data_IF_015365153570
#
_entry.id   IF_015365153570
#
_cell.length_a   1.000
_cell.length_b   1.000
_cell.length_c   1.000
_cell.angle_alpha   90.00
_cell.angle_beta   90.00
_cell.angle_gamma   90.00
#
_symmetry.space_group_name_H-M   'P 1'
#
loop_
_entity.id
_entity.type
_entity.pdbx_description
1 polymer ?
#
# COMPACT_ATOMS: atom_id res chain seq x y z
N UNK A 1 -61.72 48.37 -29.49
CA UNK A 1 -60.90 47.01 -29.27
C UNK A 1 -61.33 47.18 -27.72
N UNK A 2 -62.10 45.29 -27.47
CA UNK A 2 -62.57 45.74 -26.45
C UNK A 2 -61.49 45.49 -25.11
N UNK A 3 -61.93 45.53 -23.93
CA UNK A 3 -60.72 45.57 -22.63
C UNK A 3 -61.46 44.31 -22.13
N UNK A 4 -60.93 44.46 -20.68
CA UNK A 4 -61.10 42.62 -19.41
C UNK A 4 -60.27 41.76 -19.69
N UNK A 5 -60.24 41.14 -18.69
CA UNK A 5 -60.09 40.98 -17.34
C UNK A 5 -59.09 40.45 -16.42
N UNK A 6 -58.96 41.33 -15.22
CA UNK A 6 -58.32 41.22 -13.91
C UNK A 6 -59.00 39.72 -13.17
N UNK A 7 -58.25 38.49 -12.80
CA UNK A 7 -59.05 38.25 -11.93
C UNK A 7 -57.74 37.51 -10.88
N UNK A 8 -57.79 38.26 -9.83
CA UNK A 8 -56.88 37.74 -8.58
C UNK A 8 -57.84 36.95 -7.83
N UNK A 9 -57.14 35.82 -7.05
CA UNK A 9 -57.94 35.14 -6.13
C UNK A 9 -56.82 34.78 -5.07
N UNK A 10 -56.91 35.08 -3.81
CA UNK A 10 -56.63 35.43 -2.29
C UNK A 10 -56.90 34.15 -1.64
N UNK A 11 -56.82 32.82 -1.38
CA UNK A 11 -56.46 32.16 -0.65
C UNK A 11 -55.62 31.77 0.31
N UNK A 12 -55.12 31.76 1.29
CA UNK A 12 -55.07 31.68 2.71
C UNK A 12 -54.80 30.22 2.92
N UNK A 13 -53.59 30.05 3.93
CA UNK A 13 -53.19 29.46 5.35
C UNK A 13 -54.24 28.20 5.48
N UNK A 14 -53.39 27.46 4.78
CA UNK A 14 -53.49 26.15 6.08
C UNK A 14 -51.96 25.19 6.18
N UNK A 15 -52.00 25.64 7.57
CA UNK A 15 -50.98 24.61 8.22
C UNK A 15 -51.03 22.95 7.34
N UNK A 16 -49.90 22.57 7.38
CA UNK A 16 -49.87 21.04 7.10
C UNK A 16 -48.84 21.12 8.30
N UNK A 17 -48.57 20.55 9.27
CA UNK A 17 -47.52 19.74 9.83
C UNK A 17 -47.40 18.89 9.17
N UNK A 18 -46.60 18.59 8.78
CA UNK A 18 -45.39 17.47 8.51
C UNK A 18 -44.34 17.82 9.39
N UNK A 19 -43.97 17.34 10.52
CA UNK A 19 -43.20 16.72 11.40
C UNK A 19 -42.34 16.17 10.54
N UNK A 20 -41.58 17.03 10.26
CA UNK A 20 -40.00 16.29 9.78
C UNK A 20 -39.59 15.79 11.00
N UNK A 21 -39.35 14.09 11.22
CA UNK A 21 -38.41 13.63 11.21
C UNK A 21 -37.02 13.59 10.78
N UNK A 22 -36.70 14.85 11.01
CA UNK A 22 -35.51 15.09 11.60
C UNK A 22 -35.05 13.83 11.91
N UNK A 23 -34.35 12.69 11.62
CA UNK A 23 -33.62 11.66 11.68
C UNK A 23 -32.34 12.24 11.86
N UNK A 24 -31.54 13.15 13.01
CA UNK A 24 -30.45 13.72 12.68
C UNK A 24 -30.20 12.53 12.91
N UNK A 25 -29.34 12.00 12.21
CA UNK A 25 -28.10 11.27 11.92
C UNK A 25 -27.16 11.73 12.76
N UNK A 26 -27.00 11.31 14.57
CA UNK A 26 -25.69 11.43 15.64
C UNK A 26 -24.43 11.39 14.62
N UNK A 27 -23.85 12.43 13.95
CA UNK A 27 -22.71 11.81 13.94
C UNK A 27 -21.91 11.66 14.96
N UNK A 28 -21.78 10.39 15.81
CA UNK A 28 -20.76 10.36 16.60
C UNK A 28 -19.73 10.80 16.24
N UNK A 29 -18.91 11.95 15.94
CA UNK A 29 -17.41 12.39 15.62
C UNK A 29 -16.75 11.08 16.89
N UNK A 30 -16.46 10.11 16.27
CA UNK A 30 -16.01 8.90 17.27
C UNK A 30 -14.47 9.47 17.31
N UNK A 31 -14.01 10.58 18.43
CA UNK A 31 -12.64 10.81 19.05
C UNK A 31 -12.11 9.59 18.98
N UNK A 32 -10.76 9.02 17.78
CA UNK A 32 -10.01 8.03 18.32
C UNK A 32 -9.12 9.26 18.67
N UNK A 33 -8.69 8.57 20.07
CA UNK A 33 -6.98 8.77 19.95
C UNK A 33 -5.85 8.26 19.35
N UNK A 34 -5.50 8.78 18.57
CA UNK A 34 -4.50 8.43 17.28
C UNK A 34 -3.25 7.82 18.28
N UNK A 35 -3.01 6.39 18.02
CA UNK A 35 -2.08 6.03 18.77
C UNK A 35 -0.68 6.07 17.91
N UNK A 36 0.10 6.60 18.23
CA UNK A 36 1.39 6.59 17.35
C UNK A 36 2.37 5.83 17.31
N UNK A 37 2.56 4.95 16.78
CA UNK A 37 4.04 3.67 17.17
C UNK A 37 5.12 5.03 16.67
N UNK A 38 5.97 5.07 17.93
CA UNK A 38 7.43 5.27 17.96
C UNK A 38 8.29 4.07 18.13
N UNK A 39 8.90 4.71 17.11
CA UNK A 39 10.30 3.77 16.60
C UNK A 39 11.51 4.81 16.89
N UNK A 40 12.78 4.65 17.89
CA UNK A 40 14.03 6.05 17.93
C UNK A 40 14.70 5.54 17.10
N UNK A 41 15.63 7.08 16.89
CA UNK A 41 16.76 6.95 16.27
C UNK A 41 16.95 7.08 14.92
N UNK A 42 15.59 6.75 14.14
CA UNK A 42 15.45 6.42 12.63
C UNK A 42 14.37 7.38 11.92
N UNK A 43 14.13 7.30 10.77
CA UNK A 43 13.20 8.04 9.90
C UNK A 43 13.39 9.55 10.94
N UNK A 44 14.37 10.66 10.39
CA UNK A 44 14.19 11.96 10.52
C UNK A 44 12.93 12.81 10.08
N UNK A 45 12.19 12.44 8.76
CA UNK A 45 11.08 13.03 8.29
C UNK A 45 10.13 12.05 8.63
N UNK A 46 9.96 10.83 9.52
CA UNK A 46 9.37 10.07 9.75
C UNK A 46 9.18 8.57 8.99
N UNK A 47 8.08 7.21 9.55
CA UNK A 47 8.09 6.32 8.80
C UNK A 47 6.79 5.97 8.60
N UNK A 48 6.17 4.96 7.50
CA UNK A 48 5.49 4.53 6.98
C UNK A 48 5.28 3.21 6.66
N UNK A 49 3.86 2.98 5.45
CA UNK A 49 4.43 1.35 4.88
C UNK A 49 4.51 0.05 5.63
N UNK A 50 4.15 0.30 6.68
CA UNK A 50 4.18 -0.94 7.37
C UNK A 50 3.54 -2.46 7.44
N UNK A 51 4.55 -3.37 7.15
CA UNK A 51 3.97 -4.92 6.75
C UNK A 51 4.50 -5.97 7.90
N UNK A 52 4.12 -6.33 8.97
CA UNK A 52 3.88 -7.02 10.40
C UNK A 52 4.18 -8.49 9.99
N UNK A 53 4.77 -9.26 10.25
CA UNK A 53 5.24 -10.82 10.44
C UNK A 53 5.09 -10.96 12.26
N UNK A 54 4.36 -12.13 12.63
CA UNK A 54 5.01 -12.82 13.93
C UNK A 54 5.59 -14.20 13.46
N UNK A 55 6.85 -13.75 14.00
CA UNK A 55 7.59 -15.18 13.86
C UNK A 55 7.06 -15.93 15.07
N UNK A 56 6.65 -17.04 14.97
CA UNK A 56 6.30 -18.35 16.24
C UNK A 56 7.07 -18.29 16.66
N UNK A 57 8.52 -18.45 16.52
CA UNK A 57 9.42 -19.48 16.80
C UNK A 57 10.07 -18.84 18.02
N UNK A 58 10.50 -17.39 17.50
CA UNK A 58 11.20 -16.47 18.79
C UNK A 58 10.13 -15.60 19.93
N UNK A 59 8.62 -15.82 19.35
CA UNK A 59 7.80 -14.99 19.65
C UNK A 59 7.81 -13.65 19.96
N UNK A 60 8.65 -13.25 18.66
CA UNK A 60 8.59 -12.13 18.53
C UNK A 60 7.86 -11.45 16.64
N UNK A 61 7.72 -9.90 16.94
CA UNK A 61 6.68 -9.71 16.12
C UNK A 61 8.12 -8.81 15.20
N UNK A 62 7.91 -8.80 13.97
CA UNK A 62 8.95 -8.05 12.88
C UNK A 62 7.75 -7.63 12.07
N UNK A 63 8.67 -6.14 12.29
CA UNK A 63 7.57 -4.98 10.98
C UNK A 63 8.46 -4.47 10.20
N UNK A 64 8.81 -4.97 8.58
CA UNK A 64 9.16 -3.83 7.58
C UNK A 64 8.31 -2.43 7.53
N UNK A 65 9.37 -1.66 7.22
CA UNK A 65 8.83 -0.44 6.87
C UNK A 65 9.65 0.47 6.52
N UNK A 66 9.02 1.87 5.66
CA UNK A 66 9.78 2.64 4.69
C UNK A 66 10.12 3.51 5.62
N UNK A 67 11.49 4.37 5.91
CA UNK A 67 11.84 5.00 6.63
C UNK A 67 12.44 6.43 5.83
N UNK A 68 11.73 7.54 5.94
CA UNK A 68 11.93 8.80 5.55
C UNK A 68 13.49 9.98 6.21
N UNK A 69 14.46 9.31 5.59
CA UNK A 69 15.87 10.10 6.56
C UNK A 69 16.21 11.30 5.18
N UNK A 70 17.04 12.18 5.49
CA UNK A 70 18.16 13.22 5.06
C UNK A 70 18.52 12.69 3.96
N UNK A 71 18.55 12.91 2.43
CA UNK A 71 19.49 12.50 1.65
C UNK A 71 20.91 13.34 1.67
N UNK A 72 21.64 12.16 1.99
CA UNK A 72 23.32 13.41 2.89
C UNK A 72 24.21 12.94 0.93
N UNK A 73 23.61 12.52 -0.24
CA UNK A 73 24.25 13.06 -0.89
C UNK A 73 23.61 13.99 -1.94
N UNK A 74 22.12 13.88 -1.85
CA UNK A 74 21.82 14.99 -2.83
C UNK A 74 20.82 16.04 -1.95
N UNK A 75 21.39 16.69 -1.21
CA UNK A 75 20.66 17.23 -0.35
C UNK A 75 19.68 18.45 -0.29
N UNK A 76 20.12 18.70 -1.64
CA UNK A 76 19.85 19.87 -2.35
C UNK A 76 18.31 19.43 -3.51
N UNK A 77 18.89 18.90 -4.23
CA UNK A 77 18.10 18.11 -5.63
C UNK A 77 16.93 17.03 -5.01
N UNK A 78 17.84 16.02 -4.09
CA UNK A 78 16.91 15.25 -3.23
C UNK A 78 16.70 15.21 -2.04
N UNK A 79 16.26 16.22 -1.30
CA UNK A 79 16.11 16.13 0.48
C UNK A 79 16.36 14.92 0.75
N UNK A 80 15.48 13.97 0.47
CA UNK A 80 14.92 12.84 1.32
C UNK A 80 15.24 11.66 0.62
N UNK A 81 15.12 10.73 1.64
CA UNK A 81 15.85 9.09 1.03
C UNK A 81 15.12 8.48 1.73
N UNK A 82 14.85 7.12 1.29
CA UNK A 82 13.55 6.62 1.40
C UNK A 82 14.13 4.76 1.35
N UNK A 83 14.61 4.52 2.35
CA UNK A 83 14.88 2.54 3.02
C UNK A 83 13.54 2.23 3.39
N UNK A 84 14.16 0.91 3.17
CA UNK A 84 13.29 -0.04 4.19
C UNK A 84 14.25 -0.54 4.97
N UNK A 85 13.79 -0.57 6.20
CA UNK A 85 14.21 -1.30 7.94
C UNK A 85 13.15 -2.35 8.36
N UNK A 86 14.09 -2.06 9.31
CA UNK A 86 13.82 -3.43 10.11
C UNK A 86 13.02 -3.14 11.57
N UNK A 87 12.14 -3.39 12.02
CA UNK A 87 12.15 -3.43 13.27
C UNK A 87 11.34 -4.23 14.59
N UNK A 88 11.80 -4.39 15.15
CA UNK A 88 11.09 -5.82 16.52
C UNK A 88 10.37 -5.49 17.68
N UNK A 89 9.34 -6.21 17.91
CA UNK A 89 8.40 -5.96 19.26
C UNK A 89 8.32 -7.44 20.20
N UNK A 90 8.87 -7.33 21.09
CA UNK A 90 8.78 -8.31 22.29
C UNK A 90 7.55 -8.47 23.25
N UNK A 91 6.63 -7.13 22.91
CA UNK A 91 5.65 -6.69 24.05
C UNK A 91 4.38 -7.26 23.05
N UNK A 92 4.08 -8.08 21.99
CA UNK A 92 3.27 -7.67 21.33
C UNK A 92 2.56 -6.69 20.68
N UNK A 93 3.81 -5.58 20.54
CA UNK A 93 3.34 -4.64 19.51
C UNK A 93 2.80 -3.56 20.72
N UNK A 94 3.35 -3.59 21.94
CA UNK A 94 3.21 -2.55 22.43
C UNK A 94 4.41 -1.37 22.42
N UNK A 95 6.11 -1.73 22.21
CA UNK A 95 6.71 -0.92 21.93
C UNK A 95 7.43 -1.71 20.63
N UNK A 96 8.03 -1.02 20.08
CA UNK A 96 8.74 -1.24 18.85
C UNK A 96 9.97 -0.83 18.81
N UNK A 97 11.27 -1.50 18.56
CA UNK A 97 12.74 -1.49 18.38
C UNK A 97 13.11 -1.54 17.14
N UNK A 98 13.58 -0.36 16.29
CA UNK A 98 14.60 -0.37 15.31
C UNK A 98 15.70 -1.89 15.62
N UNK A 99 15.87 -2.57 14.40
CA UNK A 99 17.01 -3.64 14.33
C UNK A 99 18.41 -2.87 14.41
N UNK A 100 18.21 -1.67 13.68
CA UNK A 100 19.83 -1.11 13.22
C UNK A 100 20.15 -1.03 11.94
N UNK A 101 18.87 -2.07 11.39
CA UNK A 101 19.67 -2.35 10.37
C UNK A 101 18.55 -1.73 9.20
N UNK A 102 19.27 -1.12 7.65
CA UNK A 102 18.33 -1.04 6.61
C UNK A 102 18.39 -1.87 5.68
N UNK A 103 17.26 -2.74 5.38
CA UNK A 103 17.26 -3.59 4.66
C UNK A 103 18.04 -3.57 2.79
N UNK A 104 17.37 -2.28 2.65
CA UNK A 104 18.23 -1.37 1.55
C UNK A 104 18.10 -0.23 1.30
N UNK A 105 19.18 0.13 1.31
CA UNK A 105 19.58 1.63 1.19
C UNK A 105 19.54 2.49 0.15
N UNK A 106 18.78 3.88 0.77
CA UNK A 106 18.26 4.80 -0.61
C UNK A 106 19.50 5.15 -1.62
N UNK A 107 20.50 4.78 -1.38
CA UNK A 107 21.85 5.29 -1.94
C UNK A 107 22.77 4.17 -2.03
N UNK A 108 23.11 3.55 -3.21
CA UNK A 108 24.35 2.58 -2.99
C UNK A 108 25.73 2.79 -2.26
N UNK A 109 26.19 1.42 -2.01
CA UNK A 109 27.25 1.49 -0.68
C UNK A 109 28.43 2.12 -0.78
N UNK A 110 28.90 2.63 -1.66
CA UNK A 110 30.43 3.19 -1.40
C UNK A 110 30.09 4.77 -1.97
N UNK A 111 29.40 5.56 -1.43
CA UNK A 111 29.15 7.12 -1.65
C UNK A 111 29.15 7.73 -3.15
N UNK A 112 29.28 6.83 -4.23
CA UNK A 112 28.97 7.13 -5.61
C UNK A 112 27.61 7.89 -5.52
N UNK A 113 27.87 8.94 -6.69
CA UNK A 113 26.63 10.22 -7.23
C UNK A 113 25.96 8.67 -8.02
N UNK A 114 24.83 8.21 -7.50
CA UNK A 114 23.57 7.42 -8.56
C UNK A 114 23.54 8.43 -9.70
N UNK A 115 23.61 8.06 -10.79
CA UNK A 115 23.32 8.73 -12.22
C UNK A 115 22.80 7.58 -12.82
N UNK A 116 21.73 7.94 -13.64
CA UNK A 116 20.87 7.17 -14.66
C UNK A 116 21.56 7.45 -16.20
N UNK A 117 22.05 6.71 -16.87
CA UNK A 117 22.68 6.91 -17.85
C UNK A 117 21.77 6.92 -19.34
N UNK A 118 20.71 7.77 -19.20
CA UNK A 118 19.93 7.82 -20.30
C UNK A 118 20.34 7.74 -21.84
N UNK A 119 19.93 6.93 -22.78
CA UNK A 119 20.34 6.77 -24.07
C UNK A 119 20.18 8.35 -24.62
N UNK A 120 22.01 8.70 -25.15
CA UNK A 120 22.07 10.10 -25.71
C UNK A 120 21.94 11.14 -25.17
N UNK A 121 21.66 11.05 -23.74
CA UNK A 121 22.20 11.80 -22.41
C UNK A 121 22.85 11.98 -21.74
N UNK A 122 23.45 13.42 -21.13
CA UNK A 122 23.99 13.03 -20.01
C UNK A 122 23.51 12.16 -18.81
N UNK A 123 24.18 11.55 -17.79
CA UNK A 123 24.02 11.08 -16.50
C UNK A 123 23.48 11.94 -15.33
N UNK A 124 22.19 11.68 -14.73
CA UNK A 124 21.40 12.63 -14.27
C UNK A 124 21.51 11.96 -13.08
N UNK A 125 21.48 12.47 -11.94
CA UNK A 125 21.48 12.73 -10.37
C UNK A 125 19.94 11.80 -10.20
N UNK A 126 20.18 10.78 -9.20
CA UNK A 126 19.11 10.13 -8.55
C UNK A 126 19.00 9.66 -7.32
N UNK A 127 18.41 9.30 -6.74
CA UNK A 127 18.37 8.42 -5.26
C UNK A 127 17.05 7.80 -5.68
N UNK A 128 17.79 6.12 -5.32
CA UNK A 128 16.64 5.42 -4.63
C UNK A 128 15.41 5.67 -4.00
N UNK A 129 14.23 5.33 -4.01
CA UNK A 129 13.26 4.94 -3.55
C UNK A 129 12.98 3.74 -3.14
N UNK A 130 12.66 3.25 -2.01
CA UNK A 130 12.26 2.01 -1.37
C UNK A 130 11.10 1.80 -0.40
N UNK A 131 10.14 1.51 -1.06
CA UNK A 131 8.96 2.02 -1.05
C UNK A 131 7.76 0.56 -0.92
N UNK A 132 6.63 0.66 0.10
CA UNK A 132 6.01 -0.85 0.27
C UNK A 132 6.46 -1.78 0.19
N UNK A 133 7.04 -1.80 1.85
CA UNK A 133 7.65 -3.36 1.78
C UNK A 133 6.35 -4.15 2.42
N UNK A 134 6.42 -5.78 1.84
CA UNK A 134 5.88 -6.59 2.25
C UNK A 134 7.15 -7.89 3.09
N UNK A 135 6.69 -7.88 4.33
CA UNK A 135 7.74 -8.67 4.97
C UNK A 135 6.36 -10.32 5.25
N UNK A 136 7.38 -11.56 4.80
CA UNK A 136 6.97 -12.53 5.08
C UNK A 136 7.46 -13.73 5.74
N UNK A 137 7.03 -14.75 6.69
CA UNK A 137 7.70 -15.81 6.80
C UNK A 137 6.84 -17.23 6.53
N UNK A 138 7.79 -18.17 5.57
CA UNK A 138 7.73 -19.21 4.95
C UNK A 138 8.07 -20.54 5.90
N UNK A 139 7.24 -20.85 6.48
CA UNK A 139 8.18 -22.30 7.27
C UNK A 139 8.25 -23.70 6.55
N UNK A 140 7.90 -22.97 5.43
CA UNK A 140 7.59 -24.62 4.75
C UNK A 140 9.07 -24.25 3.49
N UNK A 141 9.35 -23.18 3.10
CA UNK A 141 10.69 -23.01 2.27
C UNK A 141 11.87 -23.69 3.08
N UNK A 142 13.24 -24.13 1.97
CA UNK A 142 14.15 -23.98 2.67
C UNK A 142 14.96 -23.07 3.76
N UNK A 143 15.56 -23.96 4.58
CA UNK A 143 15.89 -22.90 5.64
C UNK A 143 16.54 -21.32 5.41
N UNK A 144 17.35 -21.39 4.03
CA UNK A 144 17.92 -20.08 3.72
C UNK A 144 16.89 -18.97 3.17
N UNK A 145 15.54 -19.39 2.84
CA UNK A 145 14.64 -18.44 1.76
C UNK A 145 13.38 -18.43 2.67
N UNK A 146 13.59 -18.72 4.41
CA UNK A 146 12.04 -18.64 4.87
C UNK A 146 11.70 -16.97 5.27
N UNK A 147 12.33 -16.41 5.31
CA UNK A 147 12.33 -14.78 5.67
C UNK A 147 12.43 -14.59 4.41
N UNK A 148 11.30 -13.35 3.72
CA UNK A 148 10.91 -12.91 2.21
C UNK A 148 10.47 -11.36 2.32
N UNK A 149 11.28 -10.73 1.85
CA UNK A 149 11.04 -9.48 1.55
C UNK A 149 10.96 -8.93 0.04
N UNK A 150 9.36 -8.32 -0.10
CA UNK A 150 9.18 -7.74 -1.52
C UNK A 150 8.86 -6.20 -1.51
N UNK A 151 9.37 -5.32 -2.44
CA UNK A 151 8.94 -3.92 -1.80
C UNK A 151 8.87 -3.70 -3.15
N UNK A 152 8.62 -2.00 -3.93
CA UNK A 152 8.95 -1.43 -4.71
C UNK A 152 10.17 -0.63 -4.66
N UNK A 153 11.39 -0.48 -5.73
CA UNK A 153 12.21 0.23 -6.02
C UNK A 153 12.10 1.12 -7.25
N UNK A 154 12.30 2.20 -7.31
CA UNK A 154 12.41 3.37 -7.91
C UNK A 154 13.03 4.07 -8.38
N UNK A 155 13.26 5.01 -9.14
CA UNK A 155 14.33 6.23 -9.10
C UNK A 155 13.91 7.59 -8.73
N UNK A 156 14.52 8.48 -7.87
CA UNK A 156 13.36 10.05 -8.04
C UNK A 156 14.72 10.54 -8.76
N UNK A 157 14.40 11.66 -10.04
CA UNK A 157 14.86 11.70 -11.19
C UNK A 157 14.54 13.55 -11.18
N UNK A 158 15.08 14.21 -10.85
CA UNK A 158 14.79 15.55 -10.94
C UNK A 158 13.38 15.97 -9.82
N UNK A 159 13.14 15.31 -8.90
CA UNK A 159 12.38 15.32 -7.98
C UNK A 159 10.94 14.49 -8.60
N UNK A 160 11.34 14.09 -9.15
CA UNK A 160 9.87 13.01 -9.73
C UNK A 160 10.35 11.73 -9.79
N UNK A 161 9.10 10.98 -9.52
CA UNK A 161 9.02 9.49 -9.21
C UNK A 161 9.45 8.85 -10.62
N UNK A 162 10.20 7.88 -11.09
CA UNK A 162 9.95 7.41 -12.34
C UNK A 162 10.22 6.08 -12.85
N UNK A 163 8.98 5.86 -12.36
CA UNK A 163 8.44 4.07 -12.42
C UNK A 163 8.47 3.46 -13.80
N UNK A 164 8.77 3.87 -14.87
CA UNK A 164 9.58 3.05 -15.94
C UNK A 164 10.92 2.83 -15.58
N UNK A 165 11.47 3.54 -14.96
CA UNK A 165 13.03 2.41 -14.28
C UNK A 165 13.08 1.64 -12.67
N UNK A 166 11.57 1.39 -12.57
CA UNK A 166 11.53 0.64 -11.34
C UNK A 166 10.94 -0.81 -11.24
N UNK A 167 11.18 -1.53 -10.57
CA UNK A 167 11.08 -3.12 -9.76
C UNK A 167 10.50 -3.04 -8.67
N UNK A 168 9.38 -4.63 -8.86
CA UNK A 168 9.32 -5.00 -7.99
C UNK A 168 10.83 -6.30 -7.29
N UNK A 169 11.32 -5.58 -6.41
CA UNK A 169 12.52 -6.11 -5.54
C UNK A 169 11.68 -7.24 -4.96
N UNK A 170 13.22 -8.09 -4.62
CA UNK A 170 12.94 -9.15 -3.93
C UNK A 170 14.13 -10.02 -3.15
N UNK A 171 14.05 -10.25 -2.09
CA UNK A 171 15.52 -10.83 -0.71
C UNK A 171 14.54 -12.01 -0.01
N UNK A 172 15.32 -12.77 0.23
CA UNK A 172 15.19 -14.11 1.10
C UNK A 172 16.06 -14.37 1.87
N UNK A 173 16.07 -14.63 2.96
CA UNK A 173 17.25 -15.57 4.07
C UNK A 173 16.41 -16.30 4.87
N UNK A 174 17.71 -16.65 5.74
CA UNK A 174 17.24 -17.73 7.14
C UNK A 174 16.64 -17.07 8.41
N UNK A 175 17.31 -15.46 8.47
CA UNK A 175 16.53 -14.85 9.41
C UNK A 175 16.03 -13.52 8.88
N UNK A 176 15.05 -12.68 10.14
CA UNK A 176 14.84 -11.90 8.81
C UNK A 176 15.87 -10.28 9.03
N UNK A 177 16.95 -10.47 9.90
CA UNK A 177 18.01 -9.50 10.11
C UNK A 177 18.87 -9.59 8.72
N UNK A 178 18.93 -11.25 8.53
CA UNK A 178 20.04 -11.68 7.19
C UNK A 178 19.35 -10.96 5.68
N UNK A 179 18.16 -10.66 5.80
CA UNK A 179 17.81 -9.81 4.62
C UNK A 179 18.69 -8.64 4.83
N UNK A 180 19.30 -8.00 5.51
CA UNK A 180 20.26 -6.69 4.95
C UNK A 180 21.34 -7.29 4.50
N UNK A 181 21.77 -8.24 4.29
CA UNK A 181 23.18 -9.26 3.28
C UNK A 181 22.51 -10.02 2.45
N UNK A 182 21.50 -9.95 2.45
CA UNK A 182 20.66 -10.97 1.52
C UNK A 182 20.79 -10.33 0.07
N UNK A 183 20.87 -11.44 -1.04
CA UNK A 183 21.35 -10.43 -2.13
C UNK A 183 20.23 -10.30 -2.63
N UNK A 184 19.68 -9.34 -3.41
CA UNK A 184 18.62 -8.83 -4.25
C UNK A 184 18.45 -9.22 -5.50
N UNK A 185 16.94 -9.35 -5.78
CA UNK A 185 16.57 -9.91 -7.05
C UNK A 185 15.85 -9.03 -7.47
N UNK A 186 15.97 -8.44 -8.98
CA UNK A 186 15.11 -7.69 -9.67
C UNK A 186 14.40 -8.59 -10.31
N UNK A 187 13.03 -8.52 -9.50
CA UNK A 187 11.84 -9.33 -9.67
C UNK A 187 10.80 -9.58 -10.98
N UNK A 188 10.23 -8.27 -10.65
CA UNK A 188 8.84 -7.78 -11.85
C UNK A 188 9.57 -6.26 -12.55
N UNK A 189 9.08 -6.30 -13.53
CA UNK A 189 8.86 -5.23 -14.19
C UNK A 189 7.74 -4.95 -14.95
N UNK A 190 7.46 -4.01 -15.19
CA UNK A 190 6.27 -3.48 -16.11
C UNK A 190 6.80 -3.27 -17.56
N UNK A 191 5.22 -3.06 -18.21
CA UNK A 191 5.59 -2.52 -20.07
C UNK A 191 6.44 -1.44 -20.40
N UNK A 192 6.26 -0.57 -19.60
CA UNK A 192 7.04 0.56 -19.61
C UNK A 192 8.76 0.25 -19.38
N UNK A 193 8.87 -0.41 -18.62
CA UNK A 193 10.43 -0.39 -17.98
C UNK A 193 11.28 -0.27 -18.98
N UNK A 194 12.32 0.35 -18.90
CA UNK A 194 13.43 1.06 -19.23
C UNK A 194 15.14 -0.11 -18.87
N UNK A 195 15.46 -0.52 -20.02
CA UNK A 195 16.49 -0.96 -19.82
C UNK A 195 18.09 -0.13 -19.21
N UNK A 196 17.84 0.67 -19.13
CA UNK A 196 18.49 1.92 -18.80
C UNK A 196 18.84 1.34 -17.23
N UNK A 197 18.00 0.72 -16.80
CA UNK A 197 18.24 0.83 -15.19
C UNK A 197 18.82 -1.07 -15.10
N UNK A 198 18.78 -1.64 -16.01
CA UNK A 198 19.65 -2.90 -16.05
C UNK A 198 21.06 -2.41 -15.15
N UNK A 199 21.75 -1.49 -15.23
CA UNK A 199 23.02 -1.37 -14.98
C UNK A 199 23.30 -1.63 -13.48
N UNK A 200 22.28 -1.54 -12.69
CA UNK A 200 22.64 -1.78 -11.21
C UNK A 200 22.07 -3.31 -10.70
N UNK A 201 21.73 -4.13 -11.63
CA UNK A 201 21.55 -6.06 -11.14
C UNK A 201 20.66 -6.74 -12.67
N UNK A 202 21.29 -6.44 -13.85
CA UNK A 202 21.37 -6.84 -14.81
C UNK A 202 19.83 -6.56 -15.18
N UNK A 203 18.82 -7.54 -15.72
CA UNK A 203 17.60 -7.78 -16.35
C UNK A 203 16.45 -8.02 -15.43
N UNK A 204 14.84 -7.62 -14.99
CA UNK A 204 13.91 -8.31 -14.21
C UNK A 204 14.05 -9.70 -14.22
N UNK A 205 14.18 -10.90 -13.72
CA UNK A 205 13.82 -11.96 -13.67
C UNK A 205 12.87 -12.60 -14.80
N UNK A 206 11.38 -11.53 -14.53
CA UNK A 206 10.35 -11.11 -15.17
C UNK A 206 9.36 -10.04 -15.58
N UNK A 207 9.25 -10.06 -17.12
CA UNK A 207 8.50 -8.84 -17.40
C UNK A 207 7.14 -9.53 -17.29
N UNK A 208 6.52 -8.59 -15.81
CA UNK A 208 5.25 -9.89 -15.24
C UNK A 208 4.21 -9.53 -16.36
N UNK A 209 4.41 -7.84 -17.06
CA UNK A 209 3.23 -7.60 -18.20
C UNK A 209 3.26 -8.46 -19.58
N UNK A 210 3.97 -9.43 -19.59
CA UNK A 210 4.06 -10.50 -20.87
C UNK A 210 3.77 -12.26 -20.27
N UNK A 211 3.44 -12.32 -19.12
CA UNK A 211 3.19 -13.53 -18.62
C UNK A 211 1.48 -13.89 -19.31
N UNK A 212 0.71 -13.06 -18.76
CA UNK A 212 -0.85 -13.11 -19.14
C UNK A 212 -1.39 -11.68 -19.97
N UNK A 213 -2.15 -11.67 -21.04
CA UNK A 213 -2.78 -11.05 -21.52
C UNK A 213 -3.59 -10.14 -20.95
N UNK A 214 -3.69 -10.06 -19.42
CA UNK A 214 -5.09 -9.30 -19.18
C UNK A 214 -3.58 -8.46 -17.91
N UNK A 215 -2.23 -8.32 -17.85
CA UNK A 215 -1.31 -7.89 -17.81
C UNK A 215 -0.66 -6.78 -18.42
N UNK A 216 -0.99 -7.00 -19.75
CA UNK A 216 -0.26 -6.43 -20.91
C UNK A 216 -0.12 -5.13 -20.81
N UNK A 217 -1.33 -4.57 -20.56
CA UNK A 217 -1.84 -2.87 -20.07
C UNK A 217 -0.73 -2.12 -19.32
N UNK A 218 -0.47 -3.20 -18.11
CA UNK A 218 0.13 -2.53 -16.84
C UNK A 218 1.89 -1.95 -17.04
N UNK A 219 1.73 -0.78 -16.73
CA UNK A 219 2.52 -0.09 -17.37
C UNK A 219 3.56 0.28 -16.07
N UNK A 220 3.26 -0.30 -15.14
CA UNK A 220 3.84 -0.54 -13.69
C UNK A 220 3.12 -0.97 -12.57
N UNK A 221 4.16 -2.04 -11.44
CA UNK A 221 3.40 -3.06 -10.54
C UNK A 221 4.43 -2.49 -9.53
N UNK A 222 3.35 -2.12 -8.37
CA UNK A 222 3.71 -1.61 -7.42
C UNK A 222 3.04 -2.43 -5.98
N UNK A 223 3.39 -1.72 -4.94
CA UNK A 223 2.65 -1.84 -3.60
C UNK A 223 2.64 -3.24 -3.38
N UNK A 224 3.50 -4.64 -3.33
CA UNK A 224 3.39 -5.99 -2.85
C UNK A 224 3.45 -5.98 -1.62
N UNK A 225 1.93 -7.34 -1.54
CA UNK A 225 1.72 -7.71 -0.66
C UNK A 225 1.82 -9.09 -0.56
N UNK A 226 2.57 -9.97 -0.15
CA UNK A 226 2.70 -11.36 0.15
C UNK A 226 2.21 -12.02 1.31
N UNK A 227 1.92 -13.59 1.16
CA UNK A 227 0.90 -14.07 1.76
C UNK A 227 1.67 -15.74 1.51
N UNK A 228 1.47 -16.46 2.76
CA UNK A 228 1.92 -18.06 2.93
C UNK A 228 0.51 -18.53 3.05
N UNK A 229 -0.34 -19.35 2.36
CA UNK A 229 -1.58 -20.50 2.51
C UNK A 229 -1.35 -21.61 1.94
N UNK A 230 -0.85 -22.85 2.87
CA UNK A 230 -1.40 -24.44 2.07
C UNK A 230 0.11 -24.38 1.13
N UNK A 231 0.76 -24.06 1.96
CA UNK A 231 2.69 -24.36 1.17
C UNK A 231 2.42 -23.20 0.14
N UNK A 232 1.57 -22.57 -0.36
CA UNK A 232 1.75 -21.63 -1.50
C UNK A 232 1.94 -20.46 -1.47
N UNK A 233 3.00 -19.20 -2.23
CA UNK A 233 3.29 -18.55 -2.11
C UNK A 233 2.34 -17.39 -2.68
N UNK A 234 1.80 -16.78 -2.26
CA UNK A 234 0.78 -15.34 -2.94
C UNK A 234 1.53 -14.20 -3.30
N UNK A 235 0.94 -13.23 -3.85
CA UNK A 235 1.85 -11.75 -4.34
C UNK A 235 0.56 -11.39 -4.59
N UNK A 236 0.15 -10.28 -3.64
CA UNK A 236 -1.06 -9.30 -4.17
C UNK A 236 -0.26 -7.98 -5.13
N UNK A 237 -0.50 -7.40 -5.63
CA UNK A 237 0.27 -5.93 -6.57
C UNK A 237 -0.94 -5.12 -7.00
N UNK A 238 -0.27 -3.92 -7.33
CA UNK A 238 -1.22 -2.71 -7.69
C UNK A 238 -0.28 -2.77 -9.03
N UNK A 239 -1.41 -3.18 -10.42
CA UNK A 239 -1.08 -2.96 -11.34
C UNK A 239 -1.68 -1.49 -11.91
N UNK A 240 -1.06 -0.68 -12.52
CA UNK A 240 -1.43 0.77 -12.83
C UNK A 240 -1.39 0.79 -14.68
N UNK A 241 -2.47 1.07 -15.21
CA UNK A 241 -2.62 1.24 -16.14
C UNK A 241 -2.16 2.30 -17.41
N UNK A 242 -1.56 3.35 -16.91
CA UNK A 242 -1.49 4.52 -17.14
C UNK A 242 -1.95 5.61 -17.78
N UNK A 243 -3.43 5.11 -17.79
CA UNK A 243 -4.59 5.99 -18.18
C UNK A 243 -5.30 6.87 -17.11
N UNK A 244 -5.10 8.09 -17.66
CA UNK A 244 -5.85 9.17 -16.72
C UNK A 244 -7.25 8.66 -16.46
N UNK A 245 -8.30 8.65 -15.91
CA UNK A 245 -7.89 9.16 -14.49
C UNK A 245 -6.93 7.81 -13.88
N UNK A 246 -5.75 7.59 -12.93
CA UNK A 246 -5.34 6.09 -12.65
C UNK A 246 -6.28 5.23 -12.46
N UNK A 247 -6.51 4.41 -13.43
CA UNK A 247 -7.14 3.26 -13.31
C UNK A 247 -6.24 2.04 -13.15
N UNK A 248 -6.12 1.55 -11.92
CA UNK A 248 -5.21 0.50 -11.46
C UNK A 248 -6.32 -1.15 -11.30
N UNK A 249 -5.58 -1.73 -10.93
CA UNK A 249 -5.99 -3.44 -10.37
C UNK A 249 -5.60 -4.08 -9.20
N UNK A 250 -5.96 -4.47 -8.30
CA UNK A 250 -5.09 -5.16 -7.25
C UNK A 250 -5.55 -6.88 -8.32
N UNK A 251 -4.24 -7.47 -8.45
CA UNK A 251 -3.92 -8.65 -9.07
C UNK A 251 -3.38 -9.66 -8.17
N UNK A 252 -3.03 -10.53 -8.19
CA UNK A 252 -3.12 -11.72 -7.75
C UNK A 252 -2.43 -12.83 -8.49
N UNK A 253 -0.75 -12.48 -8.03
CA UNK A 253 -0.41 -14.54 -8.71
C UNK A 253 0.13 -14.80 -7.35
N UNK A 254 0.21 -16.22 -7.85
CA UNK A 254 1.13 -17.50 -6.91
C UNK A 254 2.22 -17.76 -7.20
N UNK A 255 3.29 -18.59 -6.74
CA UNK A 255 4.31 -18.75 -6.65
C UNK A 255 3.91 -20.94 -6.74
N UNK A 256 4.37 -21.45 -7.91
CA UNK A 256 4.20 -22.67 -8.08
C UNK A 256 5.68 -23.42 -8.79
N UNK A 257 6.12 -24.30 -8.16
CA UNK A 257 6.87 -25.40 -8.83
C UNK A 257 8.31 -23.91 -9.41
N UNK A 258 8.66 -23.15 -8.16
CA UNK A 258 9.15 -22.42 -8.76
C UNK A 258 9.24 -20.94 -9.50
N UNK A 259 7.80 -20.73 -10.63
CA UNK A 259 7.89 -20.06 -11.43
C UNK A 259 6.60 -19.00 -10.56
N UNK A 260 6.18 -18.43 -10.75
CA UNK A 260 4.98 -16.92 -11.10
C UNK A 260 3.80 -17.65 -11.94
N UNK A 261 2.87 -17.68 -11.18
CA UNK A 261 2.18 -17.49 -12.05
C UNK A 261 0.80 -16.46 -12.10
N UNK A 262 0.10 -15.89 -13.03
CA UNK A 262 -1.06 -14.98 -12.84
C UNK A 262 -2.42 -16.10 -12.54
N UNK A 263 -2.96 -15.67 -11.08
CA UNK A 263 -3.99 -16.23 -10.49
C UNK A 263 -5.24 -15.07 -10.87
N UNK A 264 -5.54 -14.22 -11.40
CA UNK A 264 -6.82 -12.90 -11.16
C UNK A 264 -6.29 -11.78 -10.78
N UNK A 265 -7.71 -10.99 -10.90
CA UNK A 265 -8.10 -9.88 -10.33
C UNK A 265 -8.71 -9.87 -9.36
N UNK A 266 -8.20 -9.27 -8.11
CA UNK A 266 -8.92 -9.16 -6.76
C UNK A 266 -10.30 -8.20 -7.50
N UNK A 267 -9.60 -7.01 -7.10
CA UNK A 267 -10.20 -5.82 -7.69
C UNK A 267 -9.73 -5.01 -8.86
N UNK A 268 -10.91 -4.57 -9.48
CA UNK A 268 -10.61 -3.67 -10.45
C UNK A 268 -11.29 -2.41 -10.59
N UNK A 269 -10.54 -0.82 -10.42
CA UNK A 269 -10.53 0.04 -10.10
C UNK A 269 -11.99 0.58 -10.38
N UNK A 270 -12.26 0.56 -11.97
CA UNK A 270 -13.40 0.74 -13.09
C UNK A 270 -14.39 0.47 -12.61
N UNK A 271 -14.33 -0.94 -12.56
CA UNK A 271 -15.89 -2.10 -12.35
C UNK A 271 -16.24 -2.15 -10.68
N UNK A 272 -15.22 -2.01 -9.67
CA UNK A 272 -15.48 -1.97 -8.41
C UNK A 272 -15.53 -0.91 -7.42
N UNK A 273 -15.05 0.06 -7.80
CA UNK A 273 -15.49 1.50 -7.07
C UNK A 273 -16.76 2.51 -7.70
N UNK A 274 -16.97 1.95 -8.89
CA UNK A 274 -18.55 2.42 -9.41
C UNK A 274 -19.47 2.62 -8.23
N UNK A 275 -20.17 3.68 -8.00
CA UNK A 275 -20.94 3.99 -7.10
C UNK A 275 -20.65 3.47 -5.96
N UNK A 276 -19.88 3.07 -5.49
CA UNK A 276 -19.13 2.78 -4.28
C UNK A 276 -19.12 4.38 -3.14
N UNK A 277 -19.78 4.20 -2.50
CA UNK A 277 -19.98 5.06 -1.34
C UNK A 277 -19.76 4.56 0.47
N UNK A 278 -19.17 5.44 1.07
CA UNK A 278 -17.99 5.33 2.45
C UNK A 278 -18.64 6.38 3.11
N UNK A 279 -19.45 6.43 4.19
CA UNK A 279 -19.94 7.85 5.02
C UNK A 279 -19.67 9.22 4.08
N UNK A 280 -20.66 8.91 3.01
CA UNK A 280 -20.57 9.96 1.74
C UNK A 280 -19.65 10.16 1.58
N UNK A 281 -18.26 9.42 1.39
CA UNK A 281 -16.98 9.42 -0.04
C UNK A 281 -17.54 8.49 -0.92
N UNK A 282 -17.30 8.97 -2.09
CA UNK A 282 -17.19 8.25 -3.16
C UNK A 282 -15.95 8.16 -3.42
N UNK A 283 -15.72 6.68 -4.02
CA UNK A 283 -13.77 6.38 -4.78
C UNK A 283 -13.92 6.23 -5.83
N UNK A 284 -13.00 6.27 -6.36
CA UNK A 284 -12.53 5.97 -7.71
C UNK A 284 -11.40 4.72 -8.46
N UNK A 285 -10.87 4.05 -7.31
CA UNK A 285 -9.73 2.89 -7.18
C UNK A 285 -9.52 2.70 -5.62
N UNK A 286 -8.84 2.16 -5.70
CA UNK A 286 -7.90 1.32 -4.92
C UNK A 286 -6.34 1.04 -5.18
N UNK A 287 -5.76 1.45 -3.91
CA UNK A 287 -4.30 1.18 -3.98
C UNK A 287 -4.07 0.12 -2.67
N UNK A 288 -2.36 0.09 -2.72
CA UNK A 288 -1.51 -0.78 -1.18
C UNK A 288 -2.93 -1.67 -1.02
N UNK A 289 -2.71 -2.62 -1.57
CA UNK A 289 -3.14 -4.15 -1.18
C UNK A 289 -2.35 -4.59 0.19
N UNK A 290 -3.24 -5.43 0.85
CA UNK A 290 -2.60 -6.30 1.54
C UNK A 290 -3.29 -7.36 2.17
N UNK A 291 -2.66 -8.81 1.59
CA UNK A 291 -3.11 -9.66 2.05
C UNK A 291 -2.65 -10.48 3.50
N UNK A 292 -4.52 -10.38 4.34
CA UNK A 292 -4.00 -11.00 5.96
C UNK A 292 -5.24 -12.42 5.91
N UNK A 293 -4.21 -12.88 7.02
CA UNK A 293 -5.51 -14.02 7.48
C UNK A 293 -5.74 -13.93 9.30
N UNK A 294 -7.15 -14.24 9.16
CA UNK A 294 -7.54 -14.65 10.60
C UNK A 294 -8.14 -15.27 10.68
N UNK A 295 -7.95 -16.29 11.61
CA UNK A 295 -8.63 -17.62 11.73
C UNK A 295 -8.29 -18.37 10.26
N UNK A 296 -9.40 -18.96 10.09
CA UNK A 296 -9.79 -19.37 8.65
C UNK A 296 -10.08 -19.05 7.75
N UNK A 297 -9.81 -17.43 7.52
CA UNK A 297 -10.30 -16.61 6.53
C UNK A 297 -9.12 -15.75 6.31
N UNK A 298 -8.76 -15.63 4.55
CA UNK A 298 -8.45 -14.55 4.18
C UNK A 298 -9.22 -12.99 3.85
N UNK A 299 -8.25 -12.11 3.53
CA UNK A 299 -9.01 -10.59 3.19
C UNK A 299 -7.50 -9.76 2.90
N UNK A 300 -8.22 -8.63 1.94
CA UNK A 300 -8.11 -8.14 1.03
C UNK A 300 -8.19 -6.78 1.77
N UNK A 301 -7.04 -6.18 2.42
CA UNK A 301 -7.63 -4.86 2.71
C UNK A 301 -6.82 -3.90 1.41
N UNK A 302 -7.48 -2.66 1.10
CA UNK A 302 -7.00 -2.16 0.09
C UNK A 302 -7.01 -0.42 0.89
N UNK A 303 -6.20 0.49 0.55
CA UNK A 303 -6.30 2.01 0.28
C UNK A 303 -7.23 2.76 -0.33
N UNK A 304 -8.62 3.09 -0.44
CA UNK A 304 -9.56 3.47 -0.99
C UNK A 304 -8.80 4.79 -1.70
N UNK A 305 -8.93 5.72 -2.80
CA UNK A 305 -8.31 6.49 -3.33
C UNK A 305 -9.52 7.34 -4.21
N UNK A 306 -9.62 8.38 -4.09
CA UNK A 306 -10.28 9.81 -5.44
C UNK A 306 -9.40 10.55 -6.34
N UNK A 307 -9.81 10.09 -7.38
CA UNK A 307 -9.35 10.64 -8.04
C UNK A 307 -9.27 12.44 -8.25
N UNK A 308 -8.56 13.11 -8.06
CA UNK A 308 -8.20 14.67 -8.61
C UNK A 308 -7.16 15.20 -8.81
N UNK A 309 -6.80 16.74 -8.60
CA UNK A 309 -5.43 16.81 -8.51
C UNK A 309 -4.49 16.57 -7.80
N UNK A 310 -5.25 16.51 -6.73
CA UNK A 310 -4.82 15.54 -5.36
C UNK A 310 -5.46 14.59 -5.25
N UNK A 311 -4.99 13.24 -5.62
CA UNK A 311 -5.00 11.62 -5.38
C UNK A 311 -5.31 11.84 -3.83
N UNK A 312 -6.52 11.50 -3.09
CA UNK A 312 -6.26 11.25 -1.54
C UNK A 312 -6.42 9.77 -1.10
N UNK A 313 -5.68 9.27 0.02
CA UNK A 313 -5.85 8.04 0.51
C UNK A 313 -6.74 8.01 1.44
N UNK A 314 -7.89 7.35 1.34
CA UNK A 314 -8.71 7.35 2.43
C UNK A 314 -8.97 5.72 3.78
N UNK A 315 -8.12 6.00 4.76
CA UNK A 315 -8.01 4.87 5.23
C UNK A 315 -7.95 3.16 4.69
N UNK A 316 -8.30 2.39 4.95
CA UNK A 316 -8.77 0.97 4.73
C UNK A 316 -10.22 0.40 4.52
N UNK A 317 -10.37 -0.30 3.36
CA UNK A 317 -11.51 -1.09 3.44
C UNK A 317 -10.90 -2.47 3.27
N UNK A 318 -12.10 -3.29 4.09
CA UNK A 318 -11.13 -5.09 4.29
C UNK A 318 -12.16 -5.63 3.38
N UNK A 319 -11.96 -6.46 2.86
CA UNK A 319 -12.60 -7.44 1.88
C UNK A 319 -12.45 -8.83 2.04
N UNK A 320 -13.45 -9.84 2.31
CA UNK A 320 -13.05 -11.03 2.41
C UNK A 320 -12.77 -11.80 0.84
N UNK A 321 -11.55 -12.59 0.98
CA UNK A 321 -11.63 -13.36 -0.03
C UNK A 321 -11.90 -14.86 -0.08
N UNK A 322 -12.97 -14.90 -0.87
CA UNK A 322 -13.60 -16.22 -1.14
C UNK A 322 -13.20 -17.42 -1.18
N UNK A 323 -12.07 -17.32 -2.63
CA UNK A 323 -11.32 -18.38 -3.16
C UNK A 323 -10.14 -17.34 -3.50
N UNK A 324 -8.71 -17.65 -2.80
CA UNK A 324 -7.39 -17.31 -2.95
C UNK A 324 -7.00 -17.83 -4.71
N UNK A 325 -7.41 -18.73 -4.87
CA UNK A 325 -7.06 -19.67 -5.91
C UNK A 325 -7.69 -19.20 -7.22
N UNK A 326 -8.54 -18.95 -7.06
CA UNK A 326 -8.97 -17.87 -8.34
C UNK A 326 -9.23 -16.45 -8.31
N UNK A 327 -9.13 -15.85 -7.38
CA UNK A 327 -8.59 -14.39 -7.01
C UNK A 327 -9.94 -13.74 -6.86
N UNK A 328 -11.00 -14.31 -6.31
CA UNK A 328 -12.60 -14.17 -5.78
C UNK A 328 -12.93 -13.70 -4.97
N UNK A 329 -13.17 -12.32 -4.69
CA UNK A 329 -13.43 -11.48 -3.68
C UNK A 329 -15.23 -11.77 -3.37
N UNK A 330 -15.11 -11.79 -1.96
CA UNK A 330 -16.73 -12.15 -1.27
C UNK A 330 -17.81 -11.22 -1.86
N UNK A 331 -18.62 -11.41 -2.72
CA UNK A 331 -19.69 -10.33 -3.01
C UNK A 331 -20.91 -10.74 -2.91
N UNK A 332 -22.03 -9.74 -2.47
CA UNK A 332 -23.59 -9.79 -2.12
C UNK A 332 -23.94 -9.48 -3.34
N UNK A 333 -24.83 -10.04 -4.03
CA UNK A 333 -25.82 -9.69 -5.06
C UNK A 333 -24.93 -8.79 -5.93
N UNK A 334 -24.14 -9.02 -6.31
CA UNK A 334 -22.73 -8.73 -7.52
C UNK A 334 -22.00 -7.47 -6.66
N UNK A 335 -22.46 -6.36 -5.60
CA UNK A 335 -21.85 -5.76 -5.02
C UNK A 335 -20.62 -6.60 -4.16
N UNK A 336 -19.56 -5.94 -4.29
CA UNK A 336 -18.49 -5.93 -2.86
C UNK A 336 -18.96 -6.18 -1.65
N UNK A 337 -18.59 -6.93 -0.90
CA UNK A 337 -19.33 -7.39 0.46
C UNK A 337 -18.18 -6.60 1.44
N UNK A 338 -18.08 -5.96 1.83
CA UNK A 338 -17.63 -4.90 2.95
C UNK A 338 -17.18 -5.48 4.45
N UNK A 339 -16.31 -6.14 4.49
CA UNK A 339 -15.91 -7.20 6.08
C UNK A 339 -15.55 -6.07 6.98
N UNK A 340 -14.98 -4.84 6.61
CA UNK A 340 -14.83 -3.72 7.80
C UNK A 340 -14.10 -2.16 6.86
N UNK A 341 -14.12 -1.42 7.34
CA UNK A 341 -13.99 0.24 7.02
C UNK A 341 -13.04 0.30 8.21
N UNK A 342 -11.74 0.74 7.92
CA UNK A 342 -10.58 1.29 8.82
C UNK A 342 -11.11 2.65 8.56
N UNK A 343 -11.22 3.91 9.16
CA UNK A 343 -11.72 5.30 8.69
C UNK A 343 -9.59 5.97 9.31
N UNK A 344 -9.37 6.68 8.30
CA UNK A 344 -8.12 7.01 7.91
C UNK A 344 -8.50 8.30 8.34
N UNK A 345 -7.51 9.86 8.46
CA UNK A 345 -7.87 11.47 8.68
C UNK A 345 -7.92 11.24 6.63
N UNK A 346 -8.65 11.58 5.10
CA UNK A 346 -8.05 11.71 4.25
C UNK A 346 -7.05 13.29 3.91
N UNK A 347 -6.88 13.90 5.09
CA UNK A 347 -6.32 15.01 4.44
C UNK A 347 -4.78 14.43 5.01
N UNK A 348 -3.98 13.03 5.61
CA UNK A 348 -3.17 12.61 6.06
C UNK A 348 -2.91 11.20 5.86
N UNK A 349 -3.79 10.44 5.60
CA UNK A 349 -3.67 9.30 4.94
C UNK A 349 -2.70 9.29 3.75
N UNK A 350 -1.54 7.95 3.83
CA UNK A 350 -0.36 8.10 2.74
C UNK A 350 -0.11 6.79 2.87
N UNK A 351 -0.04 6.01 2.06
CA UNK A 351 0.21 4.59 1.74
C UNK A 351 -0.44 3.26 2.26
N UNK A 352 0.08 2.46 2.45
CA UNK A 352 -0.21 1.34 3.20
C UNK A 352 -0.78 1.04 4.59
N UNK A 353 -1.92 0.03 4.60
CA UNK A 353 -2.15 -0.56 5.57
C UNK A 353 -1.52 -1.76 6.08
N UNK A 354 -1.38 -2.01 6.96
CA UNK A 354 -1.04 -3.32 7.73
C UNK A 354 -1.61 -4.41 9.12
N UNK A 355 -2.16 -5.50 9.34
CA UNK A 355 -2.65 -5.98 10.36
C UNK A 355 -2.13 -6.64 11.00
N UNK A 356 -1.90 -6.01 12.30
CA UNK A 356 -1.06 -6.83 13.88
C UNK A 356 -1.99 -7.98 14.41
N UNK A 357 -2.03 -9.13 13.51
CA UNK A 357 -3.14 -10.18 14.33
C UNK A 357 -2.23 -10.59 15.72
N UNK A 358 -2.90 -9.87 16.53
CA UNK A 358 -2.62 -10.59 18.01
C UNK A 358 -3.74 -10.13 18.86
N UNK A 359 -3.66 -11.50 19.68
CA UNK A 359 -5.38 -11.45 20.60
C UNK A 359 -5.06 -10.20 21.91
N UNK A 360 -4.18 -9.83 21.58
CA UNK A 360 -3.86 -8.47 22.88
C UNK A 360 -4.59 -7.08 22.26
N UNK A 361 -4.58 -6.24 23.51
CA UNK A 361 -5.29 -4.67 23.09
C UNK A 361 -4.46 -4.07 21.94
N UNK A 362 -3.18 -4.26 21.67
CA UNK A 362 -2.45 -4.24 20.46
C UNK A 362 -2.62 -4.38 19.30
N UNK A 363 -3.82 -5.79 19.25
CA UNK A 363 -3.72 -5.90 18.06
C UNK A 363 -5.04 -5.12 17.06
N UNK A 364 -4.39 -5.54 16.04
CA UNK A 364 -5.21 -4.12 15.16
C UNK A 364 -4.82 -3.95 13.79
N UNK A 365 -5.03 -2.45 13.18
CA UNK A 365 -4.64 -1.90 11.98
C UNK A 365 -3.34 -0.94 11.87
N UNK A 366 -2.35 -1.10 11.14
CA UNK A 366 -1.58 -0.07 11.26
C UNK A 366 -1.78 0.32 10.06
N UNK A 367 -1.65 1.95 10.03
CA UNK A 367 -2.42 3.00 9.62
C UNK A 367 -1.34 4.03 9.59
N UNK A 368 -0.84 4.31 7.51
CA UNK A 368 0.49 5.51 7.31
C UNK A 368 -0.17 6.43 7.27
N UNK A 369 0.45 7.59 7.92
CA UNK A 369 -0.35 8.87 7.73
C UNK A 369 1.22 9.85 7.68
N UNK A 370 0.76 11.43 6.87
CA UNK A 370 1.69 12.59 6.73
C UNK A 370 0.85 13.54 7.26
N UNK A 371 1.86 14.14 8.33
CA UNK A 371 1.71 15.48 9.12
C UNK A 371 2.56 16.89 8.05
N UNK A 372 2.49 16.97 6.98
CA UNK A 372 3.38 18.35 6.00
C UNK A 372 4.16 19.39 6.83
N UNK A 373 3.13 20.02 8.10
CA UNK A 373 3.82 20.51 9.14
C UNK A 373 5.13 20.19 10.18
N UNK A 374 4.58 18.98 10.53
CA UNK A 374 5.70 17.93 11.40
C UNK A 374 7.02 17.84 10.72
N UNK A 375 7.99 17.70 11.82
CA UNK A 375 9.54 18.03 11.43
C UNK A 375 9.52 16.17 10.82
N UNK A 376 9.35 15.29 11.44
CA UNK A 376 8.90 13.80 11.70
C UNK A 376 7.36 13.81 10.35
N UNK A 377 7.20 13.98 9.37
CA UNK A 377 6.11 14.20 8.47
C UNK A 377 5.00 12.97 7.78
N UNK A 378 5.92 11.31 8.13
CA UNK A 378 5.78 10.36 8.01
C UNK A 378 5.59 9.46 9.72
N UNK A 379 3.92 9.06 9.55
CA UNK A 379 3.81 8.09 11.00
C UNK A 379 2.69 6.85 10.19
N UNK A 380 3.24 6.07 11.44
CA UNK A 380 2.25 4.52 11.75
C UNK A 380 1.72 5.14 12.60
N UNK A 381 0.32 4.54 12.81
CA UNK A 381 -1.02 4.72 13.69
C UNK A 381 -1.54 3.36 13.51
N UNK A 382 -1.54 3.33 15.54
CA UNK A 382 -2.40 1.83 15.17
C UNK A 382 -3.49 2.30 15.82
N UNK A 383 -4.58 1.38 15.13
CA UNK A 383 -6.35 1.76 15.53
C UNK A 383 -6.43 0.23 16.45
N UNK A 384 -7.55 0.21 17.62
CA UNK A 384 -8.19 -0.57 17.61
C UNK A 384 -9.26 -1.95 16.98
N UNK A 385 -9.75 -1.21 15.85
CA UNK A 385 -10.36 -2.21 15.11
C UNK A 385 -9.39 -3.22 14.50
N UNK A 386 -10.15 -4.71 15.15
CA UNK A 386 -9.83 -5.82 14.51
C UNK A 386 -10.75 -6.55 13.78
N UNK A 387 -10.23 -7.93 13.03
CA UNK A 387 -10.97 -8.48 12.76
C UNK A 387 -11.81 -9.69 12.94
#
# INVERSE_FOLDING_TARGET
>A
MKPRVLKIFLYTTLLSLFSFYSCSSLERKISFTEQFLEIKGVGAYGIFDPSVVMDRQSNKIYMSYSAVDPSYRWPVEHPHAISTRLAYSLDKGLTWNDSGLAINEAEDEEGQKLSLKLFGRSPKPMTWNQEVSSLIFDANAPRSERWKLFWHRYPLIDGERKFEYGWIAFKQAESPEQLASAKEIKLFSGKYYDSAADQYLGTPQVQLNRIHPELSDCVAFTEPSAFIKEKRLYLALSCADGNLPWNGRQILLNRQDGNWNYVGILLDNRRDSDGLQIAGNSFTGFSAPELIAVRDKTYLAVTPTTNGENPAYHGCIVFEIEDLDSAKILRESKFLKISKVVPGNSELHNGACSYLNVMSETGGFLLSQAYPESVKVFRIIRTEIKL
#
